data_IF_261790736041
#
_entry.id   IF_261790736041
#
_cell.length_a   1.000
_cell.length_b   1.000
_cell.length_c   1.000
_cell.angle_alpha   90.00
_cell.angle_beta   90.00
_cell.angle_gamma   90.00
#
_symmetry.space_group_name_H-M   'P 1'
#
loop_
_entity.id
_entity.type
_entity.pdbx_description
1 polymer ?
#
# COMPACT_ATOMS: atom_id res chain seq x y z
N UNK A 1 -10.02 -12.24 -6.67
CA UNK A 1 -8.97 -13.16 -7.02
C UNK A 1 -8.48 -13.69 -8.72
N UNK A 2 -7.25 -13.74 -8.68
CA UNK A 2 -6.67 -13.69 -10.23
C UNK A 2 -6.55 -14.56 -10.56
N UNK A 3 -6.98 -15.65 -11.44
CA UNK A 3 -6.83 -16.86 -11.78
C UNK A 3 -5.73 -16.96 -13.27
N UNK A 4 -4.79 -18.12 -13.01
CA UNK A 4 -3.79 -17.91 -14.03
C UNK A 4 -3.39 -17.19 -15.08
N UNK A 5 -4.61 -17.51 -16.01
CA UNK A 5 -4.71 -16.57 -17.19
C UNK A 5 -5.21 -15.66 -17.47
N UNK A 6 -6.01 -14.95 -16.22
CA UNK A 6 -6.25 -13.51 -15.92
C UNK A 6 -5.41 -12.80 -15.39
N UNK A 7 -4.28 -13.31 -14.63
CA UNK A 7 -3.56 -12.56 -13.94
C UNK A 7 -2.81 -12.07 -15.30
N UNK A 8 -1.97 -12.66 -15.76
CA UNK A 8 -1.07 -12.24 -16.94
C UNK A 8 -1.92 -11.47 -18.19
N UNK A 9 -2.94 -10.89 -18.44
CA UNK A 9 -3.81 -10.66 -19.06
C UNK A 9 -4.08 -9.06 -18.56
N UNK A 10 -4.33 -9.22 -17.47
CA UNK A 10 -4.05 -7.54 -16.58
C UNK A 10 -2.70 -6.88 -16.68
N UNK A 11 -1.63 -7.84 -15.97
CA UNK A 11 -0.38 -7.31 -15.95
C UNK A 11 -0.38 -6.76 -17.28
N UNK A 12 -0.36 -7.69 -18.47
CA UNK A 12 -0.14 -6.88 -19.83
C UNK A 12 -0.36 -6.01 -19.58
N UNK A 13 -2.02 -5.39 -19.76
CA UNK A 13 -2.70 -4.66 -19.97
C UNK A 13 -2.36 -3.29 -19.35
N UNK A 14 -2.21 -3.63 -17.93
CA UNK A 14 -1.22 -2.42 -17.25
C UNK A 14 0.08 -1.91 -17.07
N UNK A 15 0.81 -2.66 -17.76
CA UNK A 15 2.38 -2.26 -17.96
C UNK A 15 2.31 -1.76 -19.95
N UNK A 16 1.18 -2.34 -20.63
CA UNK A 16 0.83 -1.52 -22.14
C UNK A 16 0.59 -0.21 -21.87
N UNK A 17 -0.53 -0.06 -20.76
CA UNK A 17 -1.10 1.48 -20.12
C UNK A 17 -0.41 2.24 -19.51
N UNK A 18 0.36 2.27 -18.86
CA UNK A 18 1.74 2.81 -18.09
C UNK A 18 2.93 3.18 -19.43
N UNK A 19 2.64 2.34 -19.97
CA UNK A 19 4.26 2.37 -21.34
C UNK A 19 3.59 3.87 -22.62
N UNK A 20 2.23 3.29 -22.44
CA UNK A 20 1.74 4.13 -23.60
C UNK A 20 0.79 5.28 -23.53
N UNK A 21 0.75 5.53 -21.88
CA UNK A 21 0.02 6.44 -21.49
C UNK A 21 0.34 7.62 -20.52
N UNK A 22 1.51 6.73 -19.91
CA UNK A 22 1.95 7.65 -18.69
C UNK A 22 3.59 8.23 -19.00
N UNK A 23 3.41 9.58 -19.56
CA UNK A 23 4.87 10.24 -19.22
C UNK A 23 5.81 10.46 -17.94
N UNK A 24 5.20 10.30 -17.04
CA UNK A 24 5.73 10.66 -15.37
C UNK A 24 6.49 9.53 -15.03
N UNK A 25 7.81 9.36 -14.38
CA UNK A 25 7.81 8.15 -13.73
C UNK A 25 7.31 7.42 -12.84
N UNK A 26 6.65 6.25 -12.76
CA UNK A 26 6.19 5.92 -11.32
C UNK A 26 6.92 5.11 -11.00
N UNK A 27 6.97 4.66 -9.47
CA UNK A 27 6.95 4.21 -8.49
C UNK A 27 6.10 3.48 -7.90
N UNK A 28 6.52 1.90 -8.11
CA UNK A 28 5.43 0.69 -7.63
C UNK A 28 5.32 0.23 -6.16
N UNK A 29 4.62 0.27 -4.98
CA UNK A 29 4.24 -0.08 -4.56
C UNK A 29 3.89 -1.68 -4.34
N UNK A 30 3.99 -3.05 -3.53
CA UNK A 30 3.31 -3.97 -4.32
C UNK A 30 2.05 -4.03 -3.02
N UNK A 31 1.42 -4.44 -3.60
CA UNK A 31 -0.13 -4.91 -3.05
C UNK A 31 -0.43 -6.61 -2.95
N UNK A 32 -1.28 -6.87 -2.36
CA UNK A 32 -1.70 -8.18 -2.00
C UNK A 32 -2.44 -8.44 -3.12
N UNK A 33 -3.16 -7.88 -4.29
CA UNK A 33 -3.06 -8.28 -5.51
C UNK A 33 -2.02 -8.32 -6.93
N UNK A 34 -1.25 -8.20 -6.31
CA UNK A 34 0.06 -8.52 -6.73
C UNK A 34 0.80 -9.61 -6.75
N UNK A 35 0.40 -10.17 -5.46
CA UNK A 35 1.27 -11.36 -5.14
C UNK A 35 0.36 -12.63 -5.76
N UNK A 36 1.15 -13.06 -7.25
CA UNK A 36 0.07 -14.07 -7.37
C UNK A 36 0.79 -15.31 -7.14
N UNK A 37 -0.72 -16.67 -6.89
CA UNK A 37 -0.43 -17.89 -6.56
C UNK A 37 -0.51 -18.18 -5.18
N UNK A 38 -0.62 -17.51 -4.27
CA UNK A 38 -0.59 -17.16 -2.60
C UNK A 38 -1.44 -18.29 -2.38
N UNK A 39 -2.79 -17.90 -2.78
CA UNK A 39 -3.52 -19.09 -2.63
C UNK A 39 -3.45 -19.97 -2.88
N UNK A 40 -3.26 -21.58 -2.68
CA UNK A 40 -2.34 -22.30 -3.22
C UNK A 40 -3.52 -23.24 -3.68
N UNK A 41 -5.17 -23.34 -3.09
CA UNK A 41 -6.50 -24.01 -3.20
C UNK A 41 -6.99 -23.08 -4.25
N UNK A 42 -6.75 -22.40 -4.35
CA UNK A 42 -8.00 -21.44 -5.61
C UNK A 42 -7.20 -21.30 -6.95
N UNK A 43 -5.38 -21.04 -6.76
CA UNK A 43 -4.47 -21.11 -7.75
C UNK A 43 -4.42 -21.99 -8.75
N UNK A 44 -4.27 -23.33 -8.28
CA UNK A 44 -3.57 -24.39 -7.95
C UNK A 44 -1.86 -24.51 -8.17
N UNK A 45 -1.27 -23.40 -7.31
CA UNK A 45 0.08 -23.47 -7.49
C UNK A 45 0.63 -24.34 -6.59
N UNK A 46 1.71 -24.34 -6.87
CA UNK A 46 2.84 -25.48 -5.43
C UNK A 46 3.60 -24.36 -4.65
N UNK A 47 3.92 -23.28 -5.32
CA UNK A 47 4.26 -22.57 -4.61
C UNK A 47 6.12 -22.57 -5.44
N UNK A 48 6.42 -23.23 -6.31
CA UNK A 48 7.77 -23.98 -6.93
C UNK A 48 7.96 -22.73 -8.15
N UNK A 49 6.46 -22.52 -8.72
CA UNK A 49 6.76 -21.71 -10.03
C UNK A 49 7.54 -21.13 -10.36
N UNK A 50 8.19 -20.35 -10.85
CA UNK A 50 9.07 -19.71 -10.76
C UNK A 50 8.41 -17.63 -10.84
N UNK A 51 7.30 -17.64 -10.82
CA UNK A 51 7.06 -16.27 -10.79
C UNK A 51 5.92 -16.71 -9.92
N UNK A 52 6.02 -17.58 -9.01
CA UNK A 52 5.13 -17.35 -7.68
C UNK A 52 5.22 -16.13 -6.57
N UNK A 53 4.47 -15.98 -6.08
CA UNK A 53 4.30 -14.55 -4.85
C UNK A 53 4.74 -13.36 -5.67
N UNK A 54 5.71 -12.49 -5.11
CA UNK A 54 6.11 -11.12 -5.41
C UNK A 54 6.90 -11.42 -6.93
N UNK A 55 7.47 -12.55 -6.85
CA UNK A 55 8.29 -12.23 -8.30
C UNK A 55 7.86 -12.15 -9.64
N UNK A 56 6.80 -12.18 -9.75
CA UNK A 56 6.21 -11.52 -11.21
C UNK A 56 5.71 -10.45 -11.20
N UNK A 57 5.07 -9.42 -10.10
CA UNK A 57 4.69 -8.27 -10.23
C UNK A 57 6.57 -7.45 -9.85
N UNK A 58 7.43 -8.57 -9.27
CA UNK A 58 8.80 -7.28 -9.27
C UNK A 58 9.27 -7.45 -10.43
N UNK A 59 9.62 -8.52 -11.43
CA UNK A 59 9.74 -8.79 -12.68
C UNK A 59 9.35 -7.36 -13.80
N UNK A 60 8.28 -7.43 -13.45
CA UNK A 60 7.18 -6.38 -14.25
C UNK A 60 7.73 -4.76 -13.91
N UNK A 61 7.54 -4.72 -12.67
CA UNK A 61 8.13 -3.74 -12.03
C UNK A 61 9.36 -3.09 -12.08
N UNK A 62 10.60 -3.77 -12.51
CA UNK A 62 12.00 -3.87 -12.71
C UNK A 62 12.45 -3.91 -10.90
N UNK A 63 12.13 -4.47 -9.88
CA UNK A 63 12.61 -4.48 -8.88
C UNK A 63 13.05 -5.30 -8.48
N UNK A 64 14.82 -4.90 -7.88
CA UNK A 64 15.36 -6.02 -7.02
C UNK A 64 14.93 -6.81 -6.16
N UNK A 65 13.98 -5.46 -5.11
CA UNK A 65 13.71 -6.14 -3.63
C UNK A 65 12.29 -5.51 -4.01
N UNK A 66 11.53 -6.40 -3.06
CA UNK A 66 9.70 -5.86 -3.21
C UNK A 66 9.75 -4.74 -2.01
N UNK A 67 10.69 -4.01 -1.49
CA UNK A 67 10.83 -2.57 -1.16
C UNK A 67 12.21 -1.92 -1.12
N UNK A 68 12.22 -0.59 -1.16
CA UNK A 68 12.96 0.47 -1.81
C UNK A 68 12.93 1.75 -1.28
N UNK A 69 14.21 2.31 -0.99
CA UNK A 69 14.05 3.90 -1.15
C UNK A 69 14.67 4.73 -2.39
N UNK A 70 14.57 6.01 -2.46
CA UNK A 70 14.76 6.95 -3.30
C UNK A 70 14.63 8.18 -2.27
N UNK A 71 15.74 8.94 -3.73
CA UNK A 71 15.34 10.40 -3.28
C UNK A 71 14.66 11.32 -4.26
N UNK A 72 13.86 12.26 -3.83
CA UNK A 72 13.25 13.39 -4.69
C UNK A 72 13.38 14.55 -4.35
N UNK A 73 13.72 15.44 -4.89
CA UNK A 73 13.02 16.92 -4.36
C UNK A 73 13.29 17.28 -3.06
N UNK A 74 14.54 16.93 -2.46
CA UNK A 74 14.88 17.08 -0.97
C UNK A 74 13.84 16.33 -0.15
N UNK A 75 13.11 15.29 -0.52
CA UNK A 75 12.25 13.96 0.20
C UNK A 75 13.18 12.97 0.08
N UNK A 76 13.38 12.07 1.22
CA UNK A 76 13.69 10.53 1.00
C UNK A 76 12.29 10.10 0.96
N UNK A 77 12.42 8.66 -0.01
CA UNK A 77 10.88 7.98 0.10
C UNK A 77 11.40 6.62 0.36
N UNK A 78 10.59 6.39 0.82
CA UNK A 78 10.54 4.84 1.79
C UNK A 78 9.33 4.04 1.08
N UNK A 79 9.68 3.25 -0.19
CA UNK A 79 8.72 1.91 -0.27
C UNK A 79 8.65 0.64 0.56
N UNK A 80 7.64 0.06 1.10
CA UNK A 80 7.48 -0.88 1.97
C UNK A 80 6.32 -2.04 1.23
N UNK A 81 6.95 -3.14 1.77
CA UNK A 81 6.49 -4.11 1.07
C UNK A 81 5.58 -4.54 2.48
N UNK A 82 3.99 -4.16 2.67
CA UNK A 82 3.32 -4.47 3.88
C UNK A 82 2.61 -6.30 3.85
N UNK A 83 2.71 -6.96 2.17
CA UNK A 83 2.35 -8.26 2.48
C UNK A 83 3.03 -9.30 2.76
N UNK A 84 2.65 -10.17 4.08
CA UNK A 84 3.54 -10.92 4.38
C UNK A 84 2.37 -12.29 4.78
N UNK A 85 2.94 -13.48 4.03
CA UNK A 85 2.07 -14.98 3.82
C UNK A 85 1.62 -15.36 5.43
N UNK A 86 0.68 -15.83 5.15
CA UNK A 86 -0.39 -16.08 6.68
C UNK A 86 -1.08 -17.04 6.09
N UNK A 87 -0.43 -18.49 6.02
CA UNK A 87 -1.40 -19.80 5.68
C UNK A 87 -1.79 -19.75 3.97
N UNK A 88 -2.79 -19.42 3.42
CA UNK A 88 -3.64 -19.55 2.31
C UNK A 88 -3.58 -17.76 2.10
N UNK A 89 -3.27 -17.08 2.65
CA UNK A 89 -3.56 -15.80 2.79
C UNK A 89 -2.28 -14.67 3.23
N UNK A 90 -2.72 -13.85 3.75
CA UNK A 90 -1.82 -12.50 3.91
C UNK A 90 -2.10 -12.25 5.30
N UNK A 91 -0.88 -11.32 6.07
CA UNK A 91 -1.19 -10.42 7.16
C UNK A 91 -0.05 -9.10 6.97
N UNK A 92 -0.79 -7.93 7.16
CA UNK A 92 0.25 -6.72 7.32
C UNK A 92 1.09 -6.69 8.20
N UNK A 93 2.57 -6.92 7.61
CA UNK A 93 3.50 -6.98 8.33
C UNK A 93 4.98 -6.94 7.80
N UNK A 94 5.94 -6.03 7.72
CA UNK A 94 7.28 -6.17 7.91
C UNK A 94 8.10 -7.29 8.01
N UNK A 95 8.87 -8.30 6.99
CA UNK A 95 9.63 -9.26 7.98
C UNK A 95 10.81 -8.67 8.44
N UNK A 96 11.41 -9.21 9.44
CA UNK A 96 12.78 -8.77 10.07
C UNK A 96 14.06 -8.46 9.58
N UNK A 97 14.18 -8.55 8.22
CA UNK A 97 15.59 -8.29 7.32
C UNK A 97 14.43 -6.26 6.90
N UNK A 98 13.55 -6.97 6.22
CA UNK A 98 12.99 -5.20 5.89
C UNK A 98 12.86 -4.18 7.15
N UNK A 99 12.60 -4.70 8.06
CA UNK A 99 12.73 -3.76 9.36
C UNK A 99 14.07 -3.39 9.82
N UNK A 100 15.06 -4.19 9.85
CA UNK A 100 16.72 -3.88 9.79
C UNK A 100 16.95 -2.65 8.60
N UNK A 101 16.51 -3.34 7.32
CA UNK A 101 16.89 -2.18 6.77
C UNK A 101 16.07 -0.80 6.66
N UNK A 102 14.66 -0.88 7.06
CA UNK A 102 14.21 0.33 7.58
C UNK A 102 14.61 1.19 7.79
N UNK A 103 15.36 0.52 9.61
CA UNK A 103 15.97 1.27 10.15
C UNK A 103 17.28 1.66 9.51
N UNK A 104 18.40 0.98 8.98
CA UNK A 104 18.94 1.34 8.38
C UNK A 104 19.27 2.38 7.63
N UNK A 105 17.71 2.56 7.00
CA UNK A 105 17.36 3.68 5.87
C UNK A 105 17.52 5.18 7.04
N UNK A 106 16.47 5.03 7.50
CA UNK A 106 16.16 6.00 8.70
C UNK A 106 17.48 6.69 9.40
N UNK A 107 17.93 5.86 9.89
CA UNK A 107 19.76 6.14 10.65
C UNK A 107 20.78 7.01 9.91
N UNK A 108 20.60 6.27 8.59
CA UNK A 108 21.19 7.29 7.25
C UNK A 108 21.10 8.27 6.55
N UNK A 109 19.69 8.79 6.71
CA UNK A 109 18.77 9.41 6.47
C UNK A 109 18.77 10.89 7.17
N UNK A 110 19.23 12.07 6.69
CA UNK A 110 20.09 13.48 7.44
C UNK A 110 18.70 13.47 8.47
N UNK A 111 18.84 13.97 9.74
CA UNK A 111 17.42 14.83 10.18
C UNK A 111 16.39 16.12 10.19
N UNK A 112 17.45 16.56 8.98
CA UNK A 112 16.99 17.79 8.11
C UNK A 112 15.91 17.34 6.42
N UNK A 113 16.31 15.83 6.35
CA UNK A 113 15.60 15.52 5.09
C UNK A 113 14.37 15.01 5.69
N UNK A 114 13.30 15.50 4.99
CA UNK A 114 11.80 14.71 5.14
C UNK A 114 11.76 13.38 4.88
N UNK A 115 10.92 12.60 5.34
CA UNK A 115 10.44 11.16 4.69
C UNK A 115 9.16 10.94 4.97
N UNK A 116 8.94 10.24 3.59
CA UNK A 116 7.33 9.76 3.29
C UNK A 116 7.52 8.28 2.97
N UNK A 117 6.62 7.65 3.66
CA UNK A 117 6.73 6.03 3.67
C UNK A 117 5.84 5.97 2.98
N UNK A 118 5.93 5.16 2.06
CA UNK A 118 4.90 4.31 1.05
C UNK A 118 4.29 2.77 1.58
N UNK A 119 3.14 2.62 2.03
CA UNK A 119 3.32 1.41 2.26
C UNK A 119 1.62 1.09 1.73
N UNK A 120 1.08 -0.42 1.13
CA UNK A 120 -0.02 -0.83 0.39
C UNK A 120 -0.92 -0.84 1.64
N UNK A 121 -0.83 -1.62 2.65
CA UNK A 121 -1.45 -1.70 3.67
C UNK A 121 -1.52 -0.46 5.01
N UNK A 122 -1.95 -0.41 5.72
CA UNK A 122 -1.98 1.02 6.26
C UNK A 122 -1.37 0.37 8.01
N UNK A 123 -0.13 1.73 8.09
CA UNK A 123 0.65 1.03 9.66
C UNK A 123 -0.75 1.54 10.42
N UNK A 124 -1.28 2.61 10.59
CA UNK A 124 -2.23 3.05 11.42
C UNK A 124 -3.39 4.01 10.19
N UNK A 125 -4.62 3.12 10.35
CA UNK A 125 -5.28 3.94 10.52
C UNK A 125 -7.06 3.70 11.13
N UNK A 126 -7.72 4.62 11.50
CA UNK A 126 -9.14 4.40 11.66
C UNK A 126 -10.10 3.50 10.75
N UNK A 127 -10.41 4.11 9.59
CA UNK A 127 -10.75 3.19 8.80
C UNK A 127 -11.20 1.74 8.63
N UNK A 128 -9.99 0.79 9.12
CA UNK A 128 -9.80 -0.37 9.65
C UNK A 128 -10.95 -0.82 10.78
N UNK A 129 -11.33 -0.13 11.37
CA UNK A 129 -12.60 -0.38 12.38
C UNK A 129 -14.03 -0.32 11.80
N UNK A 130 -14.04 0.45 11.00
CA UNK A 130 -15.33 0.68 10.37
C UNK A 130 -15.26 -0.21 8.32
N UNK A 131 -14.40 -0.94 8.38
CA UNK A 131 -14.54 -1.74 7.06
C UNK A 131 -15.07 -3.14 7.36
N UNK A 132 -16.48 -3.27 7.59
CA UNK A 132 -17.29 -4.69 8.11
C UNK A 132 -17.50 -4.48 9.40
N UNK A 133 -17.97 -5.62 10.04
CA UNK A 133 -17.98 -6.10 11.35
C UNK A 133 -17.21 -6.82 12.62
N UNK A 134 -16.58 -5.35 12.86
CA UNK A 134 -15.45 -5.28 13.06
C UNK A 134 -15.62 -5.11 15.31
N UNK A 135 -16.33 -4.84 15.41
CA UNK A 135 -17.27 -4.89 16.89
C UNK A 135 -17.92 -5.89 17.06
N UNK A 136 -17.12 -6.66 18.29
CA UNK A 136 -17.28 -8.49 18.58
C UNK A 136 -16.68 -8.34 19.92
N UNK A 137 -18.24 -8.57 20.55
CA UNK A 137 -18.58 -8.78 22.33
C UNK A 137 -17.94 -8.03 22.97
N UNK A 138 -18.32 -6.29 22.34
CA UNK A 138 -17.70 -5.61 23.15
C UNK A 138 -15.85 -5.07 22.71
N UNK A 139 -15.48 -5.65 21.93
CA UNK A 139 -14.19 -5.63 21.84
C UNK A 139 -14.15 -4.86 19.85
N UNK A 140 -12.95 -4.42 19.66
CA UNK A 140 -12.58 -4.28 18.62
C UNK A 140 -11.91 -4.73 18.17
N UNK A 141 -12.09 -6.12 16.96
CA UNK A 141 -11.25 -6.81 16.41
C UNK A 141 -10.89 -6.67 14.96
N UNK A 142 -9.72 -6.02 14.77
CA UNK A 142 -9.41 -5.57 13.30
C UNK A 142 -8.37 -6.85 12.64
N UNK A 143 -8.99 -7.03 11.26
CA UNK A 143 -7.91 -8.41 10.60
C UNK A 143 -6.54 -7.91 10.48
N UNK A 144 -5.94 -8.76 10.61
CA UNK A 144 -4.08 -8.83 10.56
C UNK A 144 -3.69 -8.43 9.20
N UNK A 145 -4.72 -8.71 8.13
CA UNK A 145 -4.66 -8.39 6.29
C UNK A 145 -4.76 -7.03 6.09
N UNK A 146 -5.84 -6.01 6.89
CA UNK A 146 -5.94 -4.97 7.31
C UNK A 146 -5.28 -4.01 7.57
N UNK A 147 -4.83 -4.08 8.59
CA UNK A 147 -3.66 -3.07 9.32
C UNK A 147 -2.45 -3.57 9.69
N UNK A 148 -0.98 -3.31 9.60
CA UNK A 148 -0.14 -3.95 10.06
C UNK A 148 0.06 -4.03 11.25
N UNK A 149 0.27 -5.28 11.82
CA UNK A 149 0.33 -6.57 13.41
C UNK A 149 1.11 -6.12 14.11
N UNK A 150 1.97 -5.02 13.12
CA UNK A 150 3.67 -5.02 14.20
C UNK A 150 3.79 -3.31 13.78
N UNK A 151 2.57 -2.78 13.58
CA UNK A 151 2.06 -1.21 13.93
C UNK A 151 3.29 -0.44 14.95
N UNK A 152 3.01 -1.05 16.54
CA UNK A 152 3.56 -0.95 17.21
C UNK A 152 4.98 -0.28 17.23
N UNK A 153 5.81 -1.25 16.47
CA UNK A 153 7.31 -1.17 16.71
C UNK A 153 7.79 -0.44 15.69
N UNK A 154 6.79 -0.26 14.51
CA UNK A 154 6.92 0.68 13.78
C UNK A 154 7.12 2.26 14.15
N UNK A 155 6.07 2.30 14.41
CA UNK A 155 5.98 3.76 15.00
C UNK A 155 6.56 3.95 16.21
N UNK A 156 7.37 3.34 17.17
CA UNK A 156 8.28 3.39 17.77
C UNK A 156 9.49 3.84 17.12
N UNK A 157 10.00 3.19 16.29
CA UNK A 157 11.13 3.56 15.22
C UNK A 157 10.62 5.44 15.09
N UNK A 158 9.59 5.12 14.09
CA UNK A 158 9.60 6.30 13.45
C UNK A 158 9.41 7.84 14.81
N UNK A 159 9.07 7.39 16.15
CA UNK A 159 8.30 7.97 17.00
C UNK A 159 10.28 8.87 17.10
N UNK A 160 11.08 7.96 17.08
CA UNK A 160 12.94 8.51 16.73
C UNK A 160 13.14 9.02 15.84
N UNK A 161 12.69 8.75 15.10
CA UNK A 161 13.28 9.64 13.43
C UNK A 161 11.99 10.88 13.09
N UNK A 162 12.46 11.92 13.69
CA UNK A 162 11.30 12.99 13.87
C UNK A 162 11.18 13.49 12.49
N UNK A 163 12.09 13.49 11.04
CA UNK A 163 12.07 13.70 9.86
C UNK A 163 11.16 12.68 9.14
N UNK A 164 10.47 11.83 9.56
CA UNK A 164 9.05 11.27 9.57
C UNK A 164 7.88 12.35 9.03
N UNK A 165 7.62 12.15 8.15
CA UNK A 165 6.35 13.39 8.51
C UNK A 165 4.59 12.72 7.69
N UNK A 166 5.42 11.79 6.89
CA UNK A 166 4.17 11.73 5.75
C UNK A 166 3.92 9.91 5.95
N UNK A 167 2.99 9.32 6.33
CA UNK A 167 2.73 7.37 5.70
C UNK A 167 1.23 7.42 4.76
N UNK A 168 2.01 7.41 3.59
CA UNK A 168 0.44 6.82 2.24
C UNK A 168 0.10 5.38 2.48
N UNK A 169 -0.92 5.07 2.40
CA UNK A 169 -1.63 3.65 2.24
C UNK A 169 -2.87 3.72 1.13
N UNK A 170 -2.91 2.86 1.08
CA UNK A 170 -4.63 2.22 0.63
C UNK A 170 -5.25 1.14 1.40
N UNK A 171 -5.43 0.15 0.11
CA UNK A 171 -6.18 -0.90 0.68
C UNK A 171 -7.27 -1.44 1.09
N UNK A 172 -7.64 -0.57 2.06
CA UNK A 172 -9.32 -0.28 2.54
C UNK A 172 -10.23 0.42 1.70
N UNK A 173 -9.62 1.03 0.77
CA UNK A 173 -10.62 1.65 0.11
C UNK A 173 -11.72 2.93 0.35
N UNK A 174 -11.00 3.07 1.29
CA UNK A 174 -11.50 4.31 2.71
C UNK A 174 -10.97 5.34 2.74
N UNK A 175 -10.96 6.97 2.97
CA UNK A 175 -10.65 8.04 3.07
C UNK A 175 -9.87 7.88 4.60
N UNK A 176 -8.91 8.21 5.08
CA UNK A 176 -8.84 7.86 6.55
C UNK A 176 -7.55 9.24 6.47
N UNK A 177 -7.37 9.53 7.54
CA UNK A 177 -6.09 10.52 7.92
C UNK A 177 -6.29 10.64 9.67
N UNK A 178 -5.14 9.90 9.83
CA UNK A 178 -4.64 9.90 11.45
C UNK A 178 -3.41 10.72 11.88
N UNK A 179 -3.47 11.46 12.44
CA UNK A 179 -1.95 12.18 13.28
C UNK A 179 -1.23 11.01 14.43
N UNK A 180 -0.49 11.04 14.06
CA UNK A 180 0.16 10.39 15.94
C UNK A 180 1.81 10.27 16.01
N UNK A 181 2.01 11.02 16.94
CA UNK A 181 3.50 11.20 17.56
C UNK A 181 4.25 11.60 16.45
N UNK A 182 3.61 12.88 15.59
CA UNK A 182 4.00 13.59 15.24
C UNK A 182 4.57 13.55 13.36
N UNK A 183 3.66 12.22 13.52
CA UNK A 183 3.42 11.60 11.88
C UNK A 183 2.32 11.85 11.41
N UNK A 184 1.74 11.85 10.12
CA UNK A 184 0.16 11.78 9.75
C UNK A 184 0.26 10.75 8.52
N UNK A 185 -0.43 10.03 9.21
CA UNK A 185 -1.15 8.79 8.23
C UNK A 185 -2.09 8.59 7.60
N UNK A 186 -2.46 8.67 6.20
CA UNK A 186 -3.21 8.88 5.08
C UNK A 186 -3.61 7.25 4.49
N UNK A 187 -4.93 7.35 4.84
CA UNK A 187 -5.10 6.02 4.03
C UNK A 187 -6.27 6.62 2.57
N UNK A 188 -5.64 6.27 1.26
CA UNK A 188 -6.50 7.07 0.42
C UNK A 188 -7.94 5.87 -0.14
N UNK A 189 -8.62 5.95 -0.95
CA UNK A 189 -9.37 5.22 -1.52
C UNK A 189 -9.39 4.79 -3.14
N UNK A 190 -9.82 3.84 -4.05
CA UNK A 190 -9.29 3.29 -4.51
C UNK A 190 -9.82 3.88 -5.95
N UNK A 191 -8.55 3.86 -7.62
CA UNK A 191 -9.13 4.23 -8.29
C UNK A 191 -10.39 3.32 -9.11
N UNK A 192 -9.90 1.98 -8.33
CA UNK A 192 -11.33 1.20 -8.77
C UNK A 192 -12.55 1.77 -7.51
N UNK A 193 -12.78 2.05 -7.06
CA UNK A 193 -13.67 2.46 -6.04
C UNK A 193 -14.12 0.92 -5.04
N UNK A 194 -15.45 0.71 -5.25
CA UNK A 194 -15.47 -0.54 -4.89
C UNK A 194 -15.67 -1.82 -6.44
N UNK A 195 -14.10 -1.97 -6.75
CA UNK A 195 -14.12 -2.84 -7.42
C UNK A 195 -15.09 -2.37 -9.08
N UNK A 196 -14.66 -1.46 -9.52
CA UNK A 196 -15.19 -0.76 -10.95
C UNK A 196 -17.21 -0.86 -10.59
N UNK A 197 -17.49 -1.46 -9.40
CA UNK A 197 -19.00 -0.67 -9.03
C UNK A 197 -19.79 0.31 -8.51
N UNK A 198 -18.55 1.52 -8.32
CA UNK A 198 -19.18 2.72 -7.97
C UNK A 198 -18.09 2.96 -6.53
N UNK A 199 -18.84 3.53 -5.74
CA UNK A 199 -18.31 3.76 -4.44
C UNK A 199 -18.29 3.22 -3.48
N UNK A 200 -16.79 3.31 -2.55
CA UNK A 200 -16.94 1.54 -1.83
C UNK A 200 -17.65 2.90 -0.21
N UNK A 201 -18.18 2.25 0.51
CA UNK A 201 -18.93 3.09 1.35
C UNK A 201 -19.26 4.27 1.43
N UNK A 202 -18.72 5.55 1.80
CA UNK A 202 -19.12 6.79 1.37
C UNK A 202 -17.68 7.32 0.75
N UNK A 203 -16.74 6.27 -0.14
CA UNK A 203 -15.74 6.96 -0.97
C UNK A 203 -15.79 6.74 -2.09
N UNK A 204 -15.74 7.73 -2.98
CA UNK A 204 -15.61 7.72 -4.68
C UNK A 204 -14.62 7.32 -4.94
N UNK A 205 -14.87 6.47 -6.35
CA UNK A 205 -13.53 6.48 -7.02
C UNK A 205 -12.55 7.54 -7.29
N UNK A 206 -11.10 7.37 -6.70
CA UNK A 206 -10.32 8.28 -6.99
C UNK A 206 -8.74 7.93 -6.62
N UNK A 207 -7.91 8.82 -6.18
CA UNK A 207 -6.77 9.26 -6.11
C UNK A 207 -6.50 10.23 -4.85
N UNK A 208 -5.04 9.83 -4.04
CA UNK A 208 -4.56 10.75 -3.48
C UNK A 208 -3.23 11.92 -4.17
N UNK A 209 -3.56 13.27 -4.62
CA UNK A 209 -2.36 13.93 -4.71
C UNK A 209 -2.11 14.68 -3.30
N UNK A 210 -0.74 14.68 -3.67
CA UNK A 210 0.46 15.31 -2.41
C UNK A 210 1.27 16.53 -3.03
N UNK A 211 0.97 17.41 -2.40
CA UNK A 211 2.42 17.96 -2.62
C UNK A 211 3.29 18.08 -1.40
N UNK A 212 4.69 18.32 -1.65
CA UNK A 212 5.65 18.20 -0.86
C UNK A 212 6.31 19.36 -0.86
N UNK A 213 6.79 20.22 0.24
CA UNK A 213 7.61 21.25 0.30
C UNK A 213 9.14 21.19 0.62
N UNK A 214 9.74 22.22 0.68
CA UNK A 214 11.32 21.77 0.88
C UNK A 214 11.83 21.83 2.28
N UNK A 215 10.51 22.93 3.15
CA UNK A 215 10.58 22.58 4.65
C UNK A 215 9.91 21.15 5.47
N UNK A 216 9.46 20.37 4.33
CA UNK A 216 9.15 19.35 5.11
C UNK A 216 7.65 19.04 5.46
N UNK A 217 6.72 20.02 4.89
CA UNK A 217 5.52 20.37 4.96
C UNK A 217 4.73 19.79 3.73
N UNK A 218 3.51 19.08 3.82
CA UNK A 218 2.77 18.51 2.64
C UNK A 218 1.33 18.81 2.57
N UNK A 219 1.10 18.99 1.70
CA UNK A 219 -0.40 18.99 1.43
C UNK A 219 -1.41 18.45 0.93
N UNK A 220 -2.55 17.67 1.22
CA UNK A 220 -2.74 16.13 0.08
C UNK A 220 -4.62 16.44 0.02
N UNK A 221 -4.59 16.20 -1.18
CA UNK A 221 -5.92 15.93 -1.83
C UNK A 221 -6.62 14.76 -2.22
N UNK A 222 -7.73 14.96 -2.03
CA UNK A 222 -8.40 13.17 -2.54
C UNK A 222 -9.00 13.85 -3.88
N UNK A 223 -8.72 13.03 -5.02
CA UNK A 223 -9.28 13.19 -6.20
C UNK A 223 -10.02 12.59 -6.83
N UNK A 224 -11.47 12.54 -6.88
CA UNK A 224 -12.30 11.77 -7.01
C UNK A 224 -12.50 12.33 -8.77
N UNK A 225 -13.82 10.88 -9.60
CA UNK A 225 -13.71 10.95 -10.49
C UNK A 225 -14.88 10.59 -10.90
N UNK A 226 -16.25 10.82 -11.91
CA UNK A 226 -16.71 10.04 -11.97
C UNK A 226 -17.15 9.08 -12.81
N UNK A 227 -17.67 7.97 -11.91
CA UNK A 227 -17.45 6.83 -12.77
C UNK A 227 -19.08 6.02 -12.89
N UNK A 228 -19.17 6.00 -14.32
CA UNK A 228 -20.52 5.14 -14.99
C UNK A 228 -20.82 4.15 -14.06
N UNK A 229 -21.31 3.99 -13.04
CA UNK A 229 -22.04 2.71 -12.59
C UNK A 229 -22.77 2.10 -13.66
N UNK A 230 -22.94 0.63 -14.30
CA UNK A 230 -22.94 -0.48 -15.07
C UNK A 230 -24.61 -0.19 -14.46
N UNK A 231 -25.66 -0.10 -15.66
CA UNK A 231 -27.20 0.23 -14.69
C UNK A 231 -27.47 -1.25 -15.05
N UNK A 232 -27.68 -2.05 -13.79
CA UNK A 232 -27.51 -3.43 -13.91
C UNK A 232 -29.14 -3.41 -15.01
N UNK A 233 -29.13 -3.87 -16.08
CA UNK A 233 -30.38 -4.21 -17.03
C UNK A 233 -30.73 -6.21 -16.26
#
# INVERSE_FOLDING_TARGET
>A
MLFRSASKVLFDLWMRIVKERCEIPIRHCIGNHDVWGWDKSRSGCTGDEPRFGKKWAMELYGLEKPYYSFEQAGWKFLVLDSTFPKGNGYTARLDDEQFEWLKAELQRTPATTPVLVLSHMPIVCACAMFDGENEKSGDWVIPGAWMHIDARRIMELFYRHKNVKLCLSGHIHLLDRVVYNGVTYICDGAVSGRWWGGNYHQTPPGWGLVDLYDDGSFEHEYRSFPYPVPTSG
#
